data_IF_256880438765
#
_entry.id   IF_256880438765
#
_cell.length_a   1.000
_cell.length_b   1.000
_cell.length_c   1.000
_cell.angle_alpha   90.00
_cell.angle_beta   90.00
_cell.angle_gamma   90.00
#
_symmetry.space_group_name_H-M   'P 1'
#
loop_
_entity.id
_entity.type
_entity.pdbx_description
1 polymer ?
#
# COMPACT_ATOMS: atom_id res chain seq x y z
N UNK A 1 -3.88 5.86 8.79
CA UNK A 1 -3.44 5.76 6.78
C UNK A 1 -4.77 6.69 6.70
N UNK A 2 -4.50 7.77 5.34
CA UNK A 2 -5.07 8.17 4.63
C UNK A 2 -6.14 7.24 4.02
N UNK A 3 -7.58 7.35 4.13
CA UNK A 3 -8.55 6.95 3.16
C UNK A 3 -8.65 7.00 1.58
N UNK A 4 -7.83 5.97 0.84
CA UNK A 4 -7.85 6.18 -0.43
C UNK A 4 -8.69 6.10 -0.99
N UNK A 5 -9.73 7.12 -1.45
CA UNK A 5 -10.14 7.17 -2.53
C UNK A 5 -10.00 6.44 -3.79
N UNK A 6 -11.40 5.63 -4.76
CA UNK A 6 -11.62 5.86 -5.77
C UNK A 6 -13.07 5.93 -6.51
N UNK A 7 -12.62 5.75 -7.58
CA UNK A 7 -14.15 6.19 -7.86
C UNK A 7 -14.84 4.83 -8.98
N UNK A 8 -16.00 4.05 -8.63
CA UNK A 8 -16.48 2.59 -8.63
C UNK A 8 -17.40 3.10 -9.81
N UNK A 9 -17.37 2.15 -11.25
CA UNK A 9 -18.02 2.54 -12.38
C UNK A 9 -19.42 1.99 -11.79
N UNK A 10 -19.45 0.60 -11.15
CA UNK A 10 -20.67 0.09 -10.60
C UNK A 10 -22.07 0.79 -9.89
N UNK A 11 -20.73 1.59 -8.80
CA UNK A 11 -21.74 2.80 -7.97
C UNK A 11 -22.19 3.53 -8.46
N UNK A 12 -21.36 4.67 -9.32
CA UNK A 12 -20.99 5.73 -10.07
C UNK A 12 -21.19 6.86 -9.29
N UNK A 13 -20.36 6.58 -8.22
CA UNK A 13 -19.50 7.11 -6.76
C UNK A 13 -18.06 6.70 -6.46
N UNK A 14 -17.72 7.88 -5.64
CA UNK A 14 -16.41 7.49 -5.16
C UNK A 14 -16.41 6.93 -3.85
N UNK A 15 -15.46 5.89 -4.02
CA UNK A 15 -15.37 4.63 -2.56
C UNK A 15 -14.52 4.47 -2.18
N UNK A 16 -13.90 4.10 -0.80
CA UNK A 16 -12.80 4.14 0.05
C UNK A 16 -12.61 2.53 -0.50
N UNK A 17 -11.37 2.18 -1.17
CA UNK A 17 -10.54 1.48 -1.83
C UNK A 17 -9.86 0.37 0.00
N UNK A 18 -10.10 -0.86 -0.51
CA UNK A 18 -9.55 -1.74 0.30
C UNK A 18 -8.58 -2.12 0.07
N UNK A 19 -7.37 -2.94 1.03
CA UNK A 19 -6.11 -3.41 0.67
C UNK A 19 -5.53 -2.58 -0.96
N UNK A 20 -5.02 -1.35 -0.41
CA UNK A 20 -4.23 -0.75 -1.44
C UNK A 20 -3.35 -1.76 -1.97
N UNK A 21 -2.19 -1.60 -3.54
CA UNK A 21 -0.96 -2.52 -3.54
C UNK A 21 -0.67 -1.28 -4.85
N UNK A 22 0.64 -0.84 -4.41
CA UNK A 22 1.07 -0.77 -5.39
C UNK A 22 1.41 -1.10 -6.70
N UNK A 23 0.82 -0.76 -8.05
CA UNK A 23 0.70 -1.50 -8.88
C UNK A 23 1.60 -0.84 -10.56
N UNK A 24 2.27 -1.43 -11.11
CA UNK A 24 2.88 -0.65 -12.57
C UNK A 24 1.89 -1.14 -13.48
N UNK A 25 1.68 -0.54 -14.61
CA UNK A 25 0.44 -0.63 -15.55
C UNK A 25 1.82 -1.13 -16.58
N UNK A 26 1.31 -1.26 -17.45
CA UNK A 26 2.00 -1.99 -18.90
C UNK A 26 2.45 -0.45 -19.47
N UNK A 27 1.87 0.69 -20.16
CA UNK A 27 2.42 2.14 -20.13
C UNK A 27 3.25 2.62 -19.26
N UNK A 28 3.74 1.75 -18.53
CA UNK A 28 5.06 2.24 -17.41
C UNK A 28 4.39 3.21 -16.29
N UNK A 29 2.87 3.88 -15.98
CA UNK A 29 2.58 4.62 -15.59
C UNK A 29 2.15 3.55 -14.05
N UNK A 30 2.79 4.76 -12.51
CA UNK A 30 2.07 4.32 -11.38
C UNK A 30 0.60 4.08 -11.06
N UNK A 31 -0.12 3.54 -10.59
CA UNK A 31 -1.33 2.89 -9.48
C UNK A 31 -1.29 2.31 -8.46
N UNK A 32 -2.61 2.53 -7.75
CA UNK A 32 -2.82 1.94 -6.55
C UNK A 32 -3.70 0.87 -7.22
N UNK A 33 -4.13 -0.54 -7.02
CA UNK A 33 -4.64 -1.31 -7.38
C UNK A 33 -5.20 -1.99 -5.91
N UNK A 34 -6.85 -1.83 -5.54
CA UNK A 34 -7.39 -2.27 -4.48
C UNK A 34 -8.66 -3.15 -4.72
N UNK A 35 -9.49 -3.26 -4.05
CA UNK A 35 -10.94 -3.74 -4.22
C UNK A 35 -11.90 -2.97 -3.57
N UNK A 36 -13.22 -2.63 -4.00
CA UNK A 36 -13.76 -1.25 -3.81
C UNK A 36 -14.69 -1.84 -2.48
N UNK A 37 -15.01 -0.97 -1.33
CA UNK A 37 -15.40 -1.37 -0.18
C UNK A 37 -17.25 -2.20 -0.35
N UNK A 38 -17.82 -1.12 -1.44
CA UNK A 38 -19.03 -1.39 -1.76
C UNK A 38 -19.46 -2.44 -2.53
N UNK A 39 -18.63 -2.63 -3.87
CA UNK A 39 -19.27 -3.67 -4.81
C UNK A 39 -18.70 -4.86 -4.94
N UNK A 40 -17.22 -4.92 -4.68
CA UNK A 40 -15.99 -6.03 -4.55
C UNK A 40 -15.56 -5.65 -5.55
N UNK A 41 -15.57 -4.69 -6.64
CA UNK A 41 -14.83 -4.84 -8.06
C UNK A 41 -13.01 -4.63 -7.39
N UNK A 42 -12.53 -4.51 -8.83
CA UNK A 42 -11.06 -3.88 -8.58
C UNK A 42 -10.88 -2.75 -8.79
N UNK A 43 -10.40 -1.69 -8.06
CA UNK A 43 -10.31 0.17 -8.75
C UNK A 43 -9.07 -0.10 -8.82
N UNK A 44 -8.88 0.55 -9.30
CA UNK A 44 -7.35 1.35 -10.00
C UNK A 44 -7.39 2.74 -9.81
N UNK A 45 -6.23 3.00 -8.86
CA UNK A 45 -6.34 4.96 -8.98
C UNK A 45 -4.87 4.87 -9.57
N UNK A 46 -4.55 6.33 -10.10
CA UNK A 46 -3.77 6.81 -10.83
C UNK A 46 -2.84 7.64 -9.89
N UNK A 47 -1.68 7.62 -9.96
CA UNK A 47 -0.64 8.36 -8.78
C UNK A 47 0.44 8.84 -9.65
N UNK A 48 0.45 8.74 -10.80
CA UNK A 48 1.96 8.98 -11.17
C UNK A 48 3.37 8.98 -10.68
N UNK A 49 3.56 8.75 -9.41
CA UNK A 49 4.86 8.69 -8.39
C UNK A 49 4.61 7.40 -7.68
N UNK A 50 5.69 6.22 -8.04
CA UNK A 50 5.88 5.35 -7.11
C UNK A 50 4.63 5.35 -5.84
N UNK A 51 3.97 4.92 -5.12
CA UNK A 51 3.29 4.82 -3.91
C UNK A 51 4.54 4.15 -3.16
N UNK A 52 4.58 4.60 -1.82
CA UNK A 52 5.16 4.40 -0.83
C UNK A 52 3.90 4.37 0.33
N UNK A 53 3.46 2.69 0.09
CA UNK A 53 2.51 2.32 1.05
C UNK A 53 3.31 1.76 2.23
N UNK A 54 3.51 2.71 3.42
CA UNK A 54 3.96 2.20 4.87
C UNK A 54 2.81 1.00 5.34
N UNK A 55 3.23 -0.44 4.92
CA UNK A 55 2.35 -1.57 5.66
C UNK A 55 2.99 -1.79 7.03
N UNK A 56 2.38 -0.76 8.28
CA UNK A 56 2.56 -0.49 9.22
C UNK A 56 3.26 -1.83 9.94
N UNK A 57 2.36 -2.68 9.69
CA UNK A 57 2.35 -4.25 10.22
C UNK A 57 3.80 -4.64 9.97
N UNK A 58 4.47 -5.11 8.57
CA UNK A 58 5.41 -5.38 8.38
C UNK A 58 6.72 -4.71 8.68
N UNK A 59 6.54 -3.21 8.57
CA UNK A 59 7.34 -2.44 9.16
C UNK A 59 7.91 -2.39 10.49
N UNK A 60 6.60 -2.64 11.18
CA UNK A 60 7.00 -3.07 13.07
C UNK A 60 7.51 -4.46 13.03
N UNK A 61 7.38 -5.29 12.34
CA UNK A 61 7.74 -7.02 12.19
C UNK A 61 9.51 -6.71 11.74
N UNK A 62 9.71 -6.28 10.95
CA UNK A 62 11.11 -5.33 10.65
C UNK A 62 11.82 -5.44 11.93
N UNK A 63 11.47 -3.88 12.03
CA UNK A 63 12.15 -3.28 13.21
C UNK A 63 12.48 -4.42 14.97
N UNK A 64 11.34 -5.13 14.74
CA UNK A 64 11.73 -5.68 16.15
C UNK A 64 12.69 -7.02 15.52
N UNK A 65 12.61 -7.43 14.76
CA UNK A 65 13.70 -8.69 14.21
C UNK A 65 15.08 -8.21 13.82
N UNK A 66 15.69 -6.60 13.35
CA UNK A 66 16.33 -5.77 13.24
C UNK A 66 17.00 -5.49 14.65
N UNK A 67 15.98 -5.05 15.66
CA UNK A 67 16.75 -4.86 16.85
C UNK A 67 17.00 -5.79 17.50
N UNK A 68 17.67 -7.09 17.03
CA UNK A 68 18.18 -8.45 17.48
C UNK A 68 19.39 -7.88 17.67
N UNK A 69 20.30 -7.41 16.08
CA UNK A 69 21.63 -7.47 16.66
C UNK A 69 22.58 -6.01 17.77
N UNK A 70 22.38 -6.99 18.95
CA UNK A 70 22.92 -6.76 20.05
C UNK A 70 23.76 -6.56 19.75
N UNK A 71 24.59 -5.01 20.48
CA UNK A 71 26.08 -4.66 20.71
C UNK A 71 26.76 -6.00 21.24
N UNK A 72 27.50 -6.50 19.71
CA UNK A 72 28.84 -7.71 19.86
C UNK A 72 30.22 -7.02 19.28
N UNK A 73 30.28 -5.71 19.67
CA UNK A 73 31.67 -4.80 19.33
C UNK A 73 32.17 -4.49 20.94
N UNK A 74 31.98 -5.05 22.10
CA UNK A 74 32.99 -5.68 23.09
C UNK A 74 34.29 -6.31 22.58
N UNK A 75 35.04 -5.50 21.96
CA UNK A 75 36.34 -6.25 21.92
C UNK A 75 37.62 -6.19 23.00
N UNK A 76 37.79 -7.38 23.09
CA UNK A 76 37.91 -7.90 24.06
C UNK A 76 39.86 -6.79 24.63
#
# INVERSE_FOLDING_TARGET
>A
MSEIEAYDIKAHKKVTMKNPKPYLMKNGSWALKGTSSLTGITLFKIVGKKPSISHSKLDFLRSVFTSRKCECDKFC
#
